data_IF_079772466333
#
_entry.id   IF_079772466333
#
_cell.length_a   1.000
_cell.length_b   1.000
_cell.length_c   1.000
_cell.angle_alpha   90.00
_cell.angle_beta   90.00
_cell.angle_gamma   90.00
#
_symmetry.space_group_name_H-M   'P 1'
#
loop_
_entity.id
_entity.type
_entity.pdbx_description
1 polymer ?
#
# COMPACT_ATOMS: atom_id res chain seq x y z
N UNK A 1 62.46 9.25 11.79
CA UNK A 1 61.80 10.44 11.94
C UNK A 1 60.18 10.18 11.08
N UNK A 2 59.23 9.95 11.82
CA UNK A 2 57.93 9.39 10.72
C UNK A 2 57.29 10.54 10.88
N UNK A 3 56.73 10.39 9.48
CA UNK A 3 55.44 11.55 9.27
C UNK A 3 54.55 10.78 8.29
N UNK A 4 53.70 9.95 8.79
CA UNK A 4 52.75 9.35 8.36
C UNK A 4 51.69 10.17 7.85
N UNK A 5 51.24 10.69 6.52
CA UNK A 5 50.02 11.56 5.94
C UNK A 5 48.66 10.86 5.21
N UNK A 6 48.10 10.32 6.70
CA UNK A 6 46.46 10.03 5.98
C UNK A 6 45.61 10.53 5.45
N UNK A 7 45.89 10.69 4.01
CA UNK A 7 44.69 11.87 3.35
C UNK A 7 44.23 10.51 2.43
N UNK A 8 43.83 9.40 2.31
CA UNK A 8 42.65 8.55 1.44
C UNK A 8 41.81 7.84 2.25
N UNK A 9 42.06 7.84 3.64
CA UNK A 9 40.74 7.42 4.40
C UNK A 9 39.90 8.35 4.38
N UNK A 10 39.86 9.22 4.56
CA UNK A 10 38.93 10.25 4.66
C UNK A 10 37.57 10.39 3.34
N UNK A 11 37.78 9.82 2.32
CA UNK A 11 37.36 9.82 1.36
C UNK A 11 35.68 8.99 1.16
N UNK A 12 36.12 7.62 2.14
CA UNK A 12 35.48 6.24 2.06
C UNK A 12 34.46 6.59 3.27
N UNK A 13 34.10 7.87 3.80
CA UNK A 13 33.11 8.14 4.67
C UNK A 13 32.03 8.80 4.07
N UNK A 14 32.36 8.98 2.76
CA UNK A 14 31.12 9.97 2.33
C UNK A 14 30.10 9.17 1.45
N UNK A 15 30.12 7.89 0.86
CA UNK A 15 29.97 7.10 -0.02
C UNK A 15 28.54 5.79 1.52
N UNK A 16 29.56 6.31 2.07
CA UNK A 16 28.77 5.11 3.30
C UNK A 16 26.86 4.97 3.39
N UNK A 17 26.80 6.28 3.50
CA UNK A 17 25.34 6.88 3.55
C UNK A 17 24.64 6.51 2.16
N UNK A 18 25.15 6.72 1.12
CA UNK A 18 24.53 6.55 -0.70
C UNK A 18 24.33 5.15 -0.89
N UNK A 19 24.75 4.27 -0.02
CA UNK A 19 24.42 2.83 -0.38
C UNK A 19 22.89 2.75 0.28
N UNK A 20 22.20 3.19 1.37
CA UNK A 20 21.64 2.85 2.23
C UNK A 20 20.18 3.08 1.32
N UNK A 21 19.88 4.18 0.15
CA UNK A 21 18.74 5.04 -0.19
C UNK A 21 17.99 4.05 -1.36
N UNK A 22 18.56 2.99 -1.71
CA UNK A 22 17.81 2.40 -2.88
C UNK A 22 17.05 0.81 -2.20
N UNK A 23 15.96 1.31 -2.53
CA UNK A 23 14.93 -0.14 -1.83
C UNK A 23 13.34 0.33 -1.11
N UNK A 24 12.48 1.18 -1.85
CA UNK A 24 11.16 1.38 -1.79
C UNK A 24 10.43 0.42 -2.18
N UNK A 25 10.34 -0.63 -1.66
CA UNK A 25 9.06 -1.81 -1.71
C UNK A 25 7.78 -1.42 -2.58
N UNK A 26 7.52 -1.26 -3.87
CA UNK A 26 6.40 -0.45 -3.95
C UNK A 26 5.17 -1.68 -3.25
N UNK A 27 4.39 -0.45 -2.66
CA UNK A 27 2.73 -1.34 -2.13
C UNK A 27 2.22 -1.85 -3.18
N UNK A 28 1.74 -3.09 -2.99
CA UNK A 28 0.47 -4.00 -3.49
C UNK A 28 -0.80 -3.67 -3.29
N UNK A 29 -1.15 -2.16 -3.83
CA UNK A 29 -2.44 -1.78 -3.52
C UNK A 29 -3.31 -3.05 -3.20
N UNK A 30 -4.00 -3.40 -2.52
CA UNK A 30 -4.96 -4.48 -1.89
C UNK A 30 -6.08 -3.74 -1.00
N UNK A 31 -7.55 -4.25 -1.14
CA UNK A 31 -8.59 -3.55 -0.86
C UNK A 31 -9.39 -4.20 0.58
N UNK A 32 -9.08 -4.20 2.00
CA UNK A 32 -9.39 -4.78 3.13
C UNK A 32 -10.38 -4.64 3.92
N UNK A 33 -11.72 -5.54 3.95
CA UNK A 33 -12.71 -5.31 4.71
C UNK A 33 -13.10 -5.05 6.15
N UNK A 34 -13.06 -4.29 6.33
CA UNK A 34 -13.30 -3.64 8.27
C UNK A 34 -13.85 -4.89 8.93
N UNK A 35 -13.24 -5.17 10.32
CA UNK A 35 -13.78 -6.44 11.14
C UNK A 35 -14.47 -5.09 12.11
N UNK A 36 -15.38 -4.77 11.68
CA UNK A 36 -16.31 -3.65 12.46
C UNK A 36 -17.70 -4.10 12.10
N UNK A 37 -17.86 -5.27 11.81
CA UNK A 37 -19.57 -5.47 11.40
C UNK A 37 -19.98 -4.99 10.34
N UNK A 38 -19.82 -4.02 9.46
CA UNK A 38 -20.10 -3.32 8.30
C UNK A 38 -20.21 -4.58 7.32
N UNK A 39 -20.10 -5.66 7.34
CA UNK A 39 -19.84 -7.17 6.40
C UNK A 39 -20.00 -6.66 5.24
N UNK A 40 -18.86 -5.81 4.84
CA UNK A 40 -18.29 -5.51 2.94
C UNK A 40 -17.06 -6.66 2.84
N UNK A 41 -17.91 -7.37 1.49
CA UNK A 41 -16.96 -8.25 0.93
C UNK A 41 -16.60 -8.00 -0.30
N UNK A 42 -15.10 -8.50 -0.29
CA UNK A 42 -14.00 -8.14 -1.36
C UNK A 42 -13.64 -9.13 -2.23
N UNK A 43 -14.14 -9.33 -3.32
CA UNK A 43 -13.63 -10.45 -4.25
C UNK A 43 -12.97 -9.56 -5.58
N UNK A 44 -11.90 -9.79 -5.16
CA UNK A 44 -10.69 -9.77 -6.82
C UNK A 44 -10.79 -10.91 -7.74
N UNK A 45 -10.76 -10.52 -8.98
CA UNK A 45 -11.12 -11.18 -10.14
C UNK A 45 -10.29 -10.75 -11.33
N UNK A 46 -9.21 -11.09 -11.57
CA UNK A 46 -7.95 -10.13 -12.65
C UNK A 46 -7.68 -8.78 -12.07
N UNK A 47 -8.26 -7.82 -13.33
CA UNK A 47 -8.23 -6.08 -12.79
C UNK A 47 -9.57 -5.98 -12.09
N UNK A 48 -10.65 -6.42 -12.03
CA UNK A 48 -11.65 -5.85 -10.82
C UNK A 48 -11.77 -6.64 -10.01
N UNK A 49 -12.38 -5.44 -8.86
CA UNK A 49 -12.73 -5.76 -7.44
C UNK A 49 -13.62 -5.49 -7.21
N UNK A 50 -14.94 -6.42 -6.88
CA UNK A 50 -16.35 -6.57 -6.62
C UNK A 50 -16.22 -6.52 -5.45
N UNK A 51 -17.35 -5.30 -4.92
CA UNK A 51 -17.53 -4.80 -3.53
C UNK A 51 -18.93 -5.44 -3.51
N UNK A 52 -19.24 -5.94 -2.51
CA UNK A 52 -20.72 -6.33 -2.34
C UNK A 52 -20.54 -6.71 -0.90
N UNK A 53 -22.12 -6.87 -0.15
CA UNK A 53 -22.65 -6.96 1.29
C UNK A 53 -22.66 -5.18 1.79
N UNK A 54 -22.19 -5.02 2.88
CA UNK A 54 -22.25 -3.93 2.97
C UNK A 54 -23.56 -3.84 4.52
N UNK A 55 -23.99 -2.33 4.90
CA UNK A 55 -24.48 -2.72 5.68
C UNK A 55 -25.81 -1.74 5.43
N UNK A 56 -26.58 -1.69 4.91
CA UNK A 56 -27.77 -1.16 4.90
C UNK A 56 -28.60 -0.13 6.02
N UNK A 57 -28.38 1.12 5.82
CA UNK A 57 -29.34 2.36 6.67
C UNK A 57 -30.24 3.36 5.63
N UNK A 58 -31.52 2.97 5.64
CA UNK A 58 -32.26 4.08 5.47
C UNK A 58 -32.13 3.69 3.77
N UNK A 59 -31.38 4.59 2.99
CA UNK A 59 -31.63 4.34 1.47
C UNK A 59 -30.39 4.25 0.62
N UNK A 60 -29.26 4.32 1.72
CA UNK A 60 -27.53 3.87 1.67
C UNK A 60 -27.33 2.75 1.90
N UNK A 61 -26.30 2.41 1.46
CA UNK A 61 -25.40 1.18 1.54
C UNK A 61 -24.18 1.62 2.27
N UNK A 62 -23.87 1.13 3.60
CA UNK A 62 -22.37 1.27 3.90
C UNK A 62 -21.52 0.57 3.87
N UNK A 63 -20.37 0.77 3.44
CA UNK A 63 -19.21 0.02 3.71
C UNK A 63 -17.56 0.25 3.97
N UNK A 64 -17.06 -0.39 4.84
CA UNK A 64 -16.48 -0.23 5.44
C UNK A 64 -14.70 -1.26 5.07
N UNK A 65 -13.48 -0.17 5.16
CA UNK A 65 -12.46 -0.75 4.66
C UNK A 65 -11.31 -0.59 5.90
N UNK A 66 -10.21 -1.44 6.40
CA UNK A 66 -9.06 -0.90 6.92
C UNK A 66 -8.03 -0.52 5.94
N UNK A 67 -8.38 -1.05 4.55
CA UNK A 67 -7.03 -0.53 3.40
C UNK A 67 -8.12 -0.47 2.19
N UNK A 68 -7.82 0.83 1.54
CA UNK A 68 -8.81 1.05 0.13
C UNK A 68 -7.56 1.40 -0.69
N UNK A 69 -7.15 0.78 -1.69
CA UNK A 69 -6.26 1.14 -2.54
C UNK A 69 -6.87 0.47 -4.29
N UNK A 70 -6.37 1.01 -5.02
CA UNK A 70 -7.26 0.43 -6.14
C UNK A 70 -5.65 0.89 -7.35
N UNK A 71 -5.05 -0.25 -7.63
CA UNK A 71 -3.74 0.17 -8.74
C UNK A 71 -4.01 1.00 -10.11
N UNK A 72 -3.58 1.49 -10.87
CA UNK A 72 -3.47 1.68 -12.47
C UNK A 72 -3.54 1.11 -13.08
N UNK A 73 -4.82 0.57 -13.75
CA UNK A 73 -6.01 -0.19 -14.55
C UNK A 73 -6.70 -1.49 -13.95
N UNK A 74 -6.82 -1.34 -12.82
CA UNK A 74 -8.04 -1.99 -12.05
C UNK A 74 -9.07 -1.41 -11.80
N UNK A 75 -10.66 -1.92 -11.66
CA UNK A 75 -11.56 -0.51 -11.56
C UNK A 75 -12.40 -1.71 -10.26
N UNK A 76 -12.78 -0.76 -9.32
CA UNK A 76 -13.36 -1.21 -8.06
C UNK A 76 -15.03 -1.02 -8.46
N UNK A 77 -15.89 -2.27 -8.38
CA UNK A 77 -17.18 -1.99 -8.63
C UNK A 77 -17.70 -1.53 -7.54
N UNK A 78 -19.09 -0.95 -6.38
CA UNK A 78 -19.77 -1.41 -5.79
C UNK A 78 -20.95 -2.32 -5.83
N UNK A 79 -21.04 -3.20 -6.05
CA UNK A 79 -22.51 -4.06 -5.89
C UNK A 79 -23.78 -4.07 -5.14
N UNK A 80 -24.87 -2.72 -5.35
CA UNK A 80 -25.95 -2.34 -4.61
C UNK A 80 -26.69 -3.72 -4.83
N UNK A 81 -27.74 -4.07 -3.88
CA UNK A 81 -28.54 -4.70 -3.70
C UNK A 81 -29.89 -3.57 -3.53
N UNK A 82 -30.80 -3.51 -4.75
CA UNK A 82 -31.91 -2.89 -5.21
C UNK A 82 -33.15 -2.89 -4.21
#
# INVERSE_FOLDING_TARGET
MKFTRFHTAQWALILLPLLLTFGTKSAIAQITSAKDGTGTVVQTQNNQINISGGTQAGQNQFHSFQQFGVNAGQTANFMANP
#
